data_IF_053664246803
#
_entry.id   IF_053664246803
#
_cell.length_a   1.000
_cell.length_b   1.000
_cell.length_c   1.000
_cell.angle_alpha   90.00
_cell.angle_beta   90.00
_cell.angle_gamma   90.00
#
_symmetry.space_group_name_H-M   'P 1'
#
loop_
_entity.id
_entity.type
_entity.pdbx_description
1 polymer ?
#
# COMPACT_ATOMS: atom_id res chain seq x y z
N UNK A 1 7.10 -6.56 -3.77
CA UNK A 1 5.67 -7.14 -4.52
C UNK A 1 4.62 -6.43 -3.06
N UNK A 2 4.09 -5.63 -3.32
CA UNK A 2 3.10 -5.51 -2.39
C UNK A 2 1.79 -6.20 -2.49
N UNK A 3 0.94 -7.05 -1.56
CA UNK A 3 -0.10 -7.46 -1.58
C UNK A 3 -1.17 -7.23 -0.23
N UNK A 4 -2.69 -6.74 -0.46
CA UNK A 4 -3.36 -6.88 0.21
C UNK A 4 -4.38 -7.53 0.92
N UNK A 5 -4.30 -8.35 1.90
CA UNK A 5 -5.68 -9.24 2.43
C UNK A 5 -6.73 -8.83 3.21
N UNK A 6 -7.55 -8.65 3.32
CA UNK A 6 -9.00 -8.45 4.45
C UNK A 6 -8.93 -9.80 5.25
N UNK A 7 -8.63 -9.46 6.58
CA UNK A 7 -8.61 -10.09 7.42
C UNK A 7 -9.83 -9.69 8.30
N UNK A 8 -11.04 -10.24 8.24
CA UNK A 8 -12.61 -9.82 8.81
C UNK A 8 -12.64 -8.36 9.00
N UNK A 9 -11.85 -7.77 10.27
CA UNK A 9 -12.40 -6.43 10.56
C UNK A 9 -10.94 -4.85 9.78
N UNK A 10 -10.00 -5.61 9.65
CA UNK A 10 -8.50 -5.30 9.56
C UNK A 10 -8.20 -5.80 8.24
N UNK A 11 -6.98 -4.55 7.50
CA UNK A 11 -6.69 -5.08 6.34
C UNK A 11 -4.89 -5.56 6.86
N UNK A 12 -4.37 -6.04 5.81
CA UNK A 12 -3.14 -7.13 6.16
C UNK A 12 -2.17 -6.56 4.87
N UNK A 13 -1.25 -5.48 4.75
CA UNK A 13 -0.69 -5.26 3.52
C UNK A 13 0.77 -5.73 4.08
N UNK A 14 1.03 -6.60 3.27
CA UNK A 14 2.21 -7.23 2.92
C UNK A 14 3.80 -6.49 1.99
N UNK A 15 4.42 -6.24 2.14
CA UNK A 15 5.45 -5.67 1.71
C UNK A 15 6.98 -6.55 1.11
N UNK A 16 6.78 -7.37 0.39
CA UNK A 16 7.68 -8.20 0.53
C UNK A 16 8.62 -8.02 -0.44
N UNK A 17 10.43 -7.49 0.10
CA UNK A 17 11.49 -7.42 -0.71
C UNK A 17 12.42 -7.78 -0.64
N UNK A 18 13.17 -8.46 -2.17
CA UNK A 18 13.70 -9.55 -2.20
C UNK A 18 15.50 -9.56 -1.43
N UNK A 19 15.55 -8.11 -1.02
CA UNK A 19 16.74 -7.68 -0.19
C UNK A 19 16.58 -7.35 1.37
N UNK A 20 15.29 -7.36 1.70
CA UNK A 20 15.06 -6.80 3.52
C UNK A 20 13.92 -8.18 3.77
N UNK A 21 13.43 -8.96 3.38
CA UNK A 21 12.70 -9.76 3.48
C UNK A 21 10.53 -9.35 3.52
N UNK A 22 10.01 -10.05 4.10
CA UNK A 22 8.94 -9.33 4.75
C UNK A 22 8.58 -8.27 5.23
N UNK A 23 7.72 -7.35 5.22
CA UNK A 23 7.22 -6.30 5.96
C UNK A 23 5.74 -6.26 5.98
N UNK A 24 4.92 -6.29 7.05
CA UNK A 24 3.86 -6.44 7.13
C UNK A 24 2.79 -5.34 7.69
N UNK A 25 2.18 -4.43 7.10
CA UNK A 25 1.03 -3.26 7.95
C UNK A 25 0.03 -3.47 8.23
N UNK A 26 -0.30 -3.89 9.03
CA UNK A 26 -2.05 -4.17 9.78
C UNK A 26 -2.68 -2.67 9.69
N UNK A 27 -3.82 -2.40 9.33
CA UNK A 27 -4.66 -1.41 9.63
C UNK A 27 -6.43 -2.07 10.06
N UNK A 28 -7.06 -0.78 11.11
CA UNK A 28 -8.18 -1.66 11.29
C UNK A 28 -9.43 -0.23 10.59
N UNK A 29 -8.96 0.39 9.20
CA UNK A 29 -9.91 0.75 8.38
C UNK A 29 -9.18 1.15 6.96
N UNK A 30 -10.01 0.48 6.19
CA UNK A 30 -9.32 1.72 4.89
C UNK A 30 -8.32 3.14 5.17
N UNK A 31 -9.55 4.05 5.26
CA UNK A 31 -8.35 5.39 5.51
C UNK A 31 -7.41 4.99 6.01
N UNK A 32 -7.53 4.43 6.71
CA UNK A 32 -6.07 4.47 7.52
C UNK A 32 -4.72 3.55 6.89
N UNK A 33 -5.23 2.73 6.08
CA UNK A 33 -4.23 2.41 4.79
C UNK A 33 -3.91 3.22 3.96
N UNK A 34 -5.17 4.04 3.48
CA UNK A 34 -4.81 4.92 2.55
C UNK A 34 -4.40 6.31 2.65
N UNK A 35 -4.10 6.63 4.48
CA UNK A 35 -2.88 7.42 4.83
C UNK A 35 -1.25 6.70 4.50
N UNK A 36 -1.52 6.04 4.85
CA UNK A 36 0.02 5.22 4.86
C UNK A 36 0.21 4.92 3.32
N UNK A 37 -0.40 4.29 2.71
CA UNK A 37 -0.32 4.24 0.80
C UNK A 37 0.25 5.79 0.37
N UNK A 38 -0.68 7.09 1.08
CA UNK A 38 -0.20 8.14 0.25
C UNK A 38 0.89 9.06 0.97
N UNK A 39 1.45 8.52 2.60
CA UNK A 39 2.89 8.70 2.73
C UNK A 39 4.03 8.16 2.27
N UNK A 40 3.54 6.65 1.42
CA UNK A 40 4.85 5.81 0.86
C UNK A 40 4.98 6.23 -0.35
N UNK A 41 4.02 6.55 -0.95
CA UNK A 41 3.48 6.87 -2.53
C UNK A 41 3.67 8.69 -2.79
N UNK A 42 4.40 9.27 -1.97
CA UNK A 42 4.19 10.46 -2.33
C UNK A 42 4.61 10.94 -2.99
N UNK A 43 4.30 11.84 -4.00
CA UNK A 43 4.70 12.56 -5.28
C UNK A 43 6.63 12.63 -4.95
N UNK A 44 6.81 13.20 -3.75
CA UNK A 44 8.01 13.30 -3.50
C UNK A 44 9.33 12.33 -3.10
N UNK A 45 8.90 11.02 -2.92
CA UNK A 45 9.50 9.69 -2.60
C UNK A 45 9.11 8.65 -3.88
N UNK A 46 7.81 9.39 -4.39
CA UNK A 46 7.78 8.13 -5.69
C UNK A 46 8.38 8.09 -7.08
N UNK A 47 9.21 7.21 -7.81
CA UNK A 47 10.39 7.58 -8.79
C UNK A 47 9.46 7.25 -10.54
N UNK A 48 8.16 6.75 -10.09
CA UNK A 48 7.94 6.32 -11.21
C UNK A 48 7.00 7.22 -11.77
N UNK A 49 6.09 7.30 -12.89
CA UNK A 49 5.47 7.84 -13.56
C UNK A 49 3.88 8.47 -12.82
N UNK A 50 3.27 9.47 -12.89
CA UNK A 50 1.98 9.88 -12.14
C UNK A 50 0.89 9.17 -12.43
N UNK A 51 0.93 8.41 -13.74
CA UNK A 51 0.10 7.83 -14.47
C UNK A 51 0.42 5.90 -13.56
N UNK A 52 1.52 5.86 -13.49
CA UNK A 52 2.01 4.38 -12.62
C UNK A 52 1.19 4.83 -10.87
N UNK A 53 1.40 5.75 -10.34
CA UNK A 53 1.23 6.26 -9.17
C UNK A 53 -0.27 6.23 -9.19
N UNK A 54 -1.01 6.48 -9.64
CA UNK A 54 -2.31 6.66 -10.14
C UNK A 54 -3.15 5.32 -9.99
N UNK A 55 -2.60 4.40 -10.85
CA UNK A 55 -2.58 2.88 -10.98
C UNK A 55 -3.10 2.15 -9.71
N UNK A 56 -1.48 2.37 -8.76
CA UNK A 56 -1.42 1.94 -7.26
C UNK A 56 -2.29 2.85 -6.71
N UNK A 57 -2.69 3.98 -6.71
CA UNK A 57 -3.56 4.48 -5.75
C UNK A 57 -5.04 3.66 -5.67
N UNK A 58 -5.01 3.78 -7.29
CA UNK A 58 -6.83 3.16 -7.32
C UNK A 58 -6.89 1.58 -7.23
N UNK A 59 -5.62 0.94 -7.29
CA UNK A 59 -5.47 -0.80 -6.31
C UNK A 59 -5.47 -0.90 -5.31
N UNK A 60 -5.09 0.05 -4.58
CA UNK A 60 -6.06 0.35 -3.05
C UNK A 60 -6.98 0.48 -2.57
N UNK A 61 -7.64 1.87 -3.57
CA UNK A 61 -9.20 2.24 -3.58
C UNK A 61 -10.00 0.89 -3.77
N UNK A 62 -9.73 -0.03 -4.33
CA UNK A 62 -10.80 -0.93 -5.14
C UNK A 62 -10.62 -2.62 -3.62
N UNK A 63 -9.39 -2.80 -3.10
CA UNK A 63 -9.05 -3.33 -1.90
C UNK A 63 -10.27 -3.28 -0.86
#
# INVERSE_FOLDING_TARGET
MLTVEVNGKQLILREISDQWGEDCHTFLSRPEMMHWVNERFSKERFQGTDEELENIMEAFRQV
#
